data_IF_682041762887
#
_entry.id   IF_682041762887
#
_cell.length_a   1.000
_cell.length_b   1.000
_cell.length_c   1.000
_cell.angle_alpha   90.00
_cell.angle_beta   90.00
_cell.angle_gamma   90.00
#
_symmetry.space_group_name_H-M   'P 1'
#
loop_
_entity.id
_entity.type
_entity.pdbx_description
1 polymer ?
#
# COMPACT_ATOMS: atom_id res chain seq x y z
N UNK A 1 -2.56 -15.91 -23.45
CA UNK A 1 -1.44 -14.99 -22.59
C UNK A 1 -0.86 -14.71 -23.68
N UNK A 2 0.01 -15.55 -24.68
CA UNK A 2 1.20 -14.34 -25.63
C UNK A 2 0.73 -13.10 -26.75
N UNK A 3 -0.31 -13.37 -27.00
CA UNK A 3 -1.75 -11.99 -27.80
C UNK A 3 -0.92 -11.00 -27.06
N UNK A 4 -1.61 -11.17 -25.48
CA UNK A 4 -1.94 -10.36 -24.66
C UNK A 4 -0.58 -9.51 -24.23
N UNK A 5 0.45 -10.38 -23.99
CA UNK A 5 2.10 -10.03 -24.06
C UNK A 5 2.36 -9.05 -25.09
N UNK A 6 2.21 -9.58 -26.30
CA UNK A 6 2.98 -8.98 -27.79
C UNK A 6 2.04 -7.40 -27.59
N UNK A 7 0.78 -7.73 -27.21
CA UNK A 7 -0.39 -6.54 -27.55
C UNK A 7 0.59 -5.45 -26.54
N UNK A 8 0.70 -5.59 -25.28
CA UNK A 8 1.45 -5.14 -24.04
C UNK A 8 2.62 -4.27 -24.18
N UNK A 9 3.60 -5.36 -25.18
CA UNK A 9 5.03 -4.74 -25.24
C UNK A 9 5.12 -3.07 -26.75
N UNK A 10 4.11 -3.92 -27.50
CA UNK A 10 3.96 -2.83 -28.57
C UNK A 10 3.01 -1.60 -28.40
N UNK A 11 2.18 -1.40 -27.49
CA UNK A 11 1.71 0.01 -27.19
C UNK A 11 2.47 0.13 -25.91
N UNK A 12 3.55 -0.48 -25.24
CA UNK A 12 4.60 0.58 -24.03
C UNK A 12 5.37 0.84 -25.05
N UNK A 13 6.46 0.40 -26.06
CA UNK A 13 6.87 0.22 -27.11
C UNK A 13 6.29 2.33 -27.81
N UNK A 14 5.15 2.02 -28.34
CA UNK A 14 4.64 3.36 -28.87
C UNK A 14 4.38 4.48 -27.59
N UNK A 15 3.98 4.23 -26.54
CA UNK A 15 4.74 5.28 -25.29
C UNK A 15 5.88 5.68 -24.96
N UNK A 16 6.18 4.73 -25.16
CA UNK A 16 8.20 5.10 -24.84
C UNK A 16 8.37 6.12 -26.12
N UNK A 17 7.88 6.20 -27.43
CA UNK A 17 8.19 7.25 -28.48
C UNK A 17 7.83 8.69 -27.61
N UNK A 18 6.62 9.18 -27.25
CA UNK A 18 6.41 10.24 -26.55
C UNK A 18 7.78 10.95 -26.36
N UNK A 19 7.62 12.20 -26.37
CA UNK A 19 8.58 13.49 -26.34
C UNK A 19 9.06 13.11 -25.13
N UNK A 20 10.58 12.93 -24.46
CA UNK A 20 11.22 12.77 -23.10
C UNK A 20 11.04 13.65 -22.21
N UNK A 21 10.12 14.75 -22.29
CA UNK A 21 9.58 15.39 -21.13
C UNK A 21 8.42 14.98 -20.72
N UNK A 22 8.01 14.14 -21.44
CA UNK A 22 6.92 13.15 -20.67
C UNK A 22 6.78 12.54 -19.39
N UNK A 23 8.17 11.92 -19.66
CA UNK A 23 8.81 10.83 -18.64
C UNK A 23 9.01 11.21 -17.07
N UNK A 24 9.73 12.41 -17.00
CA UNK A 24 9.49 13.27 -15.08
C UNK A 24 8.06 14.00 -15.17
N UNK A 25 7.21 14.26 -16.26
CA UNK A 25 5.38 13.95 -15.39
C UNK A 25 4.96 12.77 -15.29
N UNK A 26 5.28 11.78 -15.91
CA UNK A 26 4.87 10.26 -15.70
C UNK A 26 5.72 9.84 -14.47
N UNK A 27 6.51 10.14 -13.99
CA UNK A 27 7.26 9.70 -12.64
C UNK A 27 6.61 10.74 -11.77
N UNK A 28 6.12 11.92 -11.94
CA UNK A 28 5.73 12.79 -11.01
C UNK A 28 4.40 11.66 -10.36
N UNK A 29 3.77 11.76 -11.83
CA UNK A 29 2.49 10.97 -11.34
C UNK A 29 2.73 9.58 -10.40
N UNK A 30 3.34 8.54 -10.85
CA UNK A 30 3.78 7.33 -10.44
C UNK A 30 4.03 7.89 -9.09
N UNK A 31 4.95 8.90 -8.70
CA UNK A 31 5.37 8.70 -6.73
C UNK A 31 4.34 9.13 -6.37
N UNK A 32 2.97 9.98 -6.85
CA UNK A 32 2.00 9.99 -6.08
C UNK A 32 1.04 8.83 -5.88
N UNK A 33 1.25 7.31 -6.91
CA UNK A 33 0.85 6.18 -6.61
C UNK A 33 1.91 5.21 -5.61
N UNK A 34 2.51 5.87 -5.47
CA UNK A 34 3.93 5.10 -4.70
C UNK A 34 3.29 4.43 -2.59
N UNK A 35 3.90 3.96 -2.53
CA UNK A 35 3.70 3.45 -0.65
C UNK A 35 4.50 4.53 -0.47
N UNK A 36 5.70 4.93 -0.27
CA UNK A 36 6.49 5.72 0.33
C UNK A 36 5.04 7.58 0.63
N UNK A 37 4.54 7.88 -0.87
CA UNK A 37 3.76 9.21 -0.75
C UNK A 37 2.55 8.81 0.23
N UNK A 38 1.83 7.58 0.12
CA UNK A 38 0.68 7.57 1.46
C UNK A 38 1.38 7.01 2.79
N UNK A 39 2.38 6.99 2.78
CA UNK A 39 3.46 7.00 4.34
C UNK A 39 3.74 8.08 4.69
N UNK A 40 3.61 9.36 3.69
CA UNK A 40 3.76 10.68 4.53
C UNK A 40 2.00 11.34 4.36
N UNK A 41 1.12 10.99 3.46
CA UNK A 41 -0.21 11.82 3.37
C UNK A 41 -1.28 11.02 4.26
N UNK A 42 -0.99 9.53 4.96
CA UNK A 42 -1.91 9.18 5.69
C UNK A 42 -1.78 9.77 7.00
N UNK A 43 -0.93 9.93 7.48
CA UNK A 43 -0.72 10.36 8.91
C UNK A 43 -0.73 12.11 9.08
N UNK A 44 -0.85 12.82 7.60
CA UNK A 44 -1.06 14.50 7.57
C UNK A 44 -2.64 13.99 7.38
N UNK A 45 -3.49 12.97 6.38
CA UNK A 45 -4.70 13.40 6.60
C UNK A 45 -5.31 12.59 8.22
N UNK A 46 -4.62 11.90 8.96
CA UNK A 46 -5.69 11.26 10.18
C UNK A 46 -5.19 12.11 10.97
N UNK A 47 -3.99 12.60 11.46
CA UNK A 47 -3.52 13.09 12.25
C UNK A 47 -3.28 14.98 12.44
N UNK A 48 -3.69 15.50 11.32
CA UNK A 48 -3.71 16.64 11.08
C UNK A 48 -4.76 17.22 10.01
N UNK A 49 -5.76 16.28 9.13
CA UNK A 49 -6.73 16.76 8.73
C UNK A 49 -8.34 16.74 9.29
N UNK A 50 -8.74 14.92 8.82
CA UNK A 50 -9.77 14.81 9.16
C UNK A 50 -9.29 13.11 9.56
N UNK A 51 -9.40 12.78 10.89
CA UNK A 51 -9.40 11.21 11.53
C UNK A 51 -10.09 10.60 10.96
N UNK A 52 -10.86 10.60 10.73
CA UNK A 52 -12.29 10.01 10.32
C UNK A 52 -12.07 9.23 9.04
N UNK A 53 -12.08 10.38 8.10
CA UNK A 53 -10.87 10.33 6.86
C UNK A 53 -9.72 9.20 7.05
N UNK A 54 -9.08 9.81 7.42
CA UNK A 54 -7.41 8.66 7.50
C UNK A 54 -7.58 7.20 8.32
N UNK A 55 -8.30 7.08 9.51
CA UNK A 55 -9.08 5.94 9.61
C UNK A 55 -9.64 5.29 8.54
N UNK A 56 -9.88 5.44 7.72
CA UNK A 56 -11.09 4.92 6.55
C UNK A 56 -9.58 4.39 5.53
N UNK A 57 -8.95 5.64 5.17
CA UNK A 57 -8.20 5.69 4.58
C UNK A 57 -6.87 4.37 4.74
N UNK A 58 -6.60 4.35 6.17
CA UNK A 58 -5.62 3.69 6.84
C UNK A 58 -5.88 1.88 6.32
N UNK A 59 -7.31 1.72 7.00
CA UNK A 59 -7.87 0.47 6.66
C UNK A 59 -7.87 -0.10 5.37
N UNK A 60 -8.60 0.69 4.19
CA UNK A 60 -8.86 0.24 2.82
C UNK A 60 -7.13 -0.16 2.05
N UNK A 61 -6.36 0.97 3.12
CA UNK A 61 -4.68 0.84 2.00
C UNK A 61 -4.48 -0.86 2.55
N UNK A 62 -4.51 -1.05 4.38
CA UNK A 62 -3.56 -1.77 4.29
C UNK A 62 -4.04 -3.08 3.98
N UNK A 63 -5.68 -3.28 3.73
CA UNK A 63 -6.06 -4.51 3.43
C UNK A 63 -5.74 -4.90 1.59
N UNK A 64 -5.76 -3.34 1.07
CA UNK A 64 -5.74 -3.28 -0.23
C UNK A 64 -3.61 -4.06 -1.24
N UNK A 65 -3.05 -3.33 0.24
CA UNK A 65 -1.68 -4.15 -0.11
C UNK A 65 -1.68 -5.50 0.61
N UNK A 66 -2.24 -5.99 1.43
CA UNK A 66 -2.49 -7.40 1.54
C UNK A 66 -3.24 -8.41 -0.05
N UNK A 67 -4.13 -7.51 -0.51
CA UNK A 67 -4.33 -8.25 -1.89
C UNK A 67 -3.40 -8.44 -3.18
N UNK A 68 -2.93 -7.19 -3.06
CA UNK A 68 -1.82 -6.72 -4.34
C UNK A 68 -0.48 -7.54 -3.87
N UNK A 69 -0.12 -7.73 -2.63
CA UNK A 69 1.41 -8.91 -2.41
C UNK A 69 0.62 -10.34 -2.85
N UNK A 70 -0.88 -10.24 -2.31
CA UNK A 70 -0.75 -12.08 -2.85
C UNK A 70 -1.51 -12.33 -4.39
N UNK A 71 -2.14 -11.06 -4.77
CA UNK A 71 -2.07 -11.32 -6.32
C UNK A 71 -0.94 -11.19 -7.02
N UNK A 72 0.14 -10.60 -6.30
CA UNK A 72 1.24 -11.01 -7.43
C UNK A 72 2.01 -12.21 -7.53
N UNK A 73 2.03 -13.27 -6.69
CA UNK A 73 2.68 -13.87 -6.51
C UNK A 73 1.37 -15.26 -7.06
N UNK A 74 0.30 -15.33 -6.67
CA UNK A 74 -0.79 -15.39 -7.53
C UNK A 74 -1.02 -15.79 -8.81
N UNK A 75 -0.53 -14.88 -9.77
CA UNK A 75 -0.73 -14.21 -11.06
C UNK A 75 0.24 -14.78 -11.78
N UNK A 76 1.68 -14.45 -10.77
CA UNK A 76 2.84 -14.47 -11.50
C UNK A 76 3.41 -14.02 -12.60
N UNK A 77 2.58 -12.46 -13.02
CA UNK A 77 3.05 -11.98 -14.25
C UNK A 77 4.11 -11.36 -14.42
N UNK A 78 4.84 -11.63 -15.56
CA UNK A 78 6.25 -10.94 -15.83
C UNK A 78 5.76 -9.45 -15.72
N UNK A 79 6.87 -8.40 -15.92
CA UNK A 79 6.86 -7.42 -16.41
C UNK A 79 7.38 -7.00 -17.89
N UNK A 80 6.99 -5.73 -18.42
CA UNK A 80 7.54 -5.57 -20.22
C UNK A 80 9.03 -6.15 -20.44
N UNK A 81 9.34 -5.34 -19.16
CA UNK A 81 11.05 -5.15 -19.35
C UNK A 81 11.83 -6.75 -19.10
N UNK A 82 11.34 -7.77 -18.26
CA UNK A 82 11.59 -8.72 -18.32
C UNK A 82 11.20 -9.53 -19.32
N UNK A 83 10.17 -9.46 -20.16
CA UNK A 83 9.72 -10.35 -21.56
C UNK A 83 10.29 -9.48 -22.70
N UNK A 84 10.73 -8.79 -22.74
CA UNK A 84 11.24 -7.71 -24.18
C UNK A 84 12.16 -6.77 -23.39
N UNK A 85 13.46 -6.97 -24.19
CA UNK A 85 14.55 -5.96 -24.01
C UNK A 85 14.75 -4.64 -24.69
N UNK A 86 13.57 -4.67 -25.94
CA UNK A 86 13.14 -3.18 -26.65
C UNK A 86 12.21 -2.29 -25.27
N UNK A 87 11.85 -2.94 -24.34
CA UNK A 87 11.14 -1.76 -23.63
C UNK A 87 11.84 -0.96 -22.08
N UNK A 88 11.82 -0.24 -22.31
CA UNK A 88 13.01 1.02 -21.38
C UNK A 88 12.08 0.57 -19.99
N UNK A 89 12.80 0.52 -19.23
CA UNK A 89 12.57 -0.12 -17.63
C UNK A 89 12.92 1.37 -16.50
N UNK A 90 12.21 2.39 -17.17
CA UNK A 90 11.70 3.85 -16.15
C UNK A 90 11.54 3.54 -14.92
N UNK A 91 11.00 2.60 -14.63
CA UNK A 91 11.02 2.39 -12.96
C UNK A 91 10.73 0.84 -13.22
N UNK A 92 12.20 0.29 -12.10
CA UNK A 92 12.30 -0.74 -11.96
C UNK A 92 11.43 -1.63 -10.35
N UNK A 93 11.34 -2.91 -10.54
CA UNK A 93 10.89 -3.45 -9.39
C UNK A 93 11.58 -4.52 -9.71
N UNK A 94 11.37 -5.67 -8.04
CA UNK A 94 12.15 -7.01 -8.08
C UNK A 94 10.88 -7.64 -8.07
N UNK A 95 9.20 -7.55 -7.89
CA UNK A 95 8.31 -8.26 -7.67
C UNK A 95 7.66 -8.55 -9.20
N UNK A 96 6.87 -9.41 -9.17
CA UNK A 96 5.84 -9.93 -10.09
C UNK A 96 4.88 -8.16 -10.75
N UNK A 97 4.65 -8.44 -12.16
CA UNK A 97 3.88 -7.24 -12.56
C UNK A 97 2.69 -7.33 -12.35
N UNK A 98 1.96 -8.34 -12.12
CA UNK A 98 0.27 -8.18 -12.30
C UNK A 98 -0.13 -8.80 -10.56
N UNK A 99 -1.34 -7.99 -9.93
CA UNK A 99 -1.58 -6.68 -10.71
C UNK A 99 -0.52 -5.65 -10.10
N UNK A 100 -1.03 -4.44 -10.96
CA UNK A 100 -0.41 -3.15 -10.75
C UNK A 100 -0.84 -2.76 -9.13
N UNK A 101 0.18 -2.61 -8.05
CA UNK A 101 -0.22 -1.96 -6.96
C UNK A 101 -0.25 -0.42 -6.88
N UNK A 102 -0.08 0.24 -7.79
CA UNK A 102 0.19 1.78 -7.56
C UNK A 102 -0.98 2.23 -8.72
N UNK A 103 -1.84 1.45 -9.16
CA UNK A 103 -2.80 0.89 -10.05
C UNK A 103 -4.54 0.93 -8.61
N UNK A 104 -4.10 -0.24 -8.15
CA UNK A 104 -4.86 -0.57 -7.06
C UNK A 104 -5.28 0.06 -5.97
N UNK A 105 -4.01 0.82 -5.72
CA UNK A 105 -4.40 1.80 -4.19
C UNK A 105 -4.41 2.98 -4.81
N UNK A 106 -4.17 3.65 -5.84
CA UNK A 106 -4.87 4.69 -6.18
C UNK A 106 -6.61 4.91 -6.63
N UNK A 107 -6.85 3.82 -6.47
CA UNK A 107 -8.43 3.59 -7.14
C UNK A 107 -8.91 3.44 -5.57
N UNK A 108 -8.09 2.37 -4.63
CA UNK A 108 -8.47 2.47 -3.43
C UNK A 108 -8.71 3.77 -2.39
N UNK A 109 -7.32 4.46 -2.64
CA UNK A 109 -7.49 5.79 -1.84
C UNK A 109 -8.09 6.55 -2.25
N UNK A 110 -7.65 7.37 -3.63
CA UNK A 110 -8.47 8.37 -4.18
C UNK A 110 -10.60 8.22 -4.35
N UNK A 111 -10.58 6.69 -4.34
CA UNK A 111 -11.55 6.51 -4.69
C UNK A 111 -12.80 6.33 -3.25
N UNK A 112 -11.87 5.94 -2.21
CA UNK A 112 -12.24 6.36 -0.53
C UNK A 112 -12.77 7.82 -0.78
N UNK A 113 -12.00 8.77 -0.83
CA UNK A 113 -11.98 10.06 -0.63
C UNK A 113 -12.87 10.81 -1.60
N UNK A 114 -13.10 10.18 -2.69
CA UNK A 114 -14.55 10.54 -4.32
C UNK A 114 -15.62 9.90 -3.10
N UNK A 115 -15.91 8.87 -2.91
CA UNK A 115 -17.10 8.13 -2.55
C UNK A 115 -17.23 8.72 -0.84
N UNK A 116 -16.58 9.09 0.02
CA UNK A 116 -17.06 9.56 1.46
C UNK A 116 -17.36 11.13 1.32
N UNK A 117 -17.05 12.12 0.65
CA UNK A 117 -16.66 13.14 0.06
C UNK A 117 -17.54 13.94 -0.52
N UNK A 118 -17.90 13.27 -1.69
CA UNK A 118 -18.98 13.42 -2.27
C UNK A 118 -19.16 14.91 -3.06
N UNK A 119 -17.73 15.72 -3.27
CA UNK A 119 -17.79 16.89 -3.66
C UNK A 119 -18.17 16.51 -5.20
N UNK A 120 -18.09 16.81 -6.20
CA UNK A 120 -18.30 16.58 -7.90
C UNK A 120 -16.39 17.27 -8.16
N UNK A 121 -16.61 18.37 -8.00
CA UNK A 121 -15.03 18.41 -8.44
C UNK A 121 -13.66 18.26 -7.36
N UNK A 122 -13.75 17.18 -6.23
CA UNK A 122 -12.95 16.26 -5.52
C UNK A 122 -12.89 15.58 -6.91
N UNK A 123 -14.17 14.98 -7.08
CA UNK A 123 -14.46 13.87 -7.44
C UNK A 123 -13.71 13.75 -8.77
N UNK A 124 -13.59 14.66 -9.81
CA UNK A 124 -13.14 14.70 -10.90
C UNK A 124 -11.17 14.83 -10.72
N UNK A 125 -11.02 15.97 -9.36
CA UNK A 125 -9.56 14.80 -9.29
C UNK A 125 -9.09 13.91 -8.62
N UNK A 126 -10.01 13.41 -8.12
CA UNK A 126 -9.50 11.78 -7.77
C UNK A 126 -9.52 11.10 -8.90
N UNK A 127 -10.76 10.90 -9.84
CA UNK A 127 -10.40 10.12 -11.07
C UNK A 127 -9.29 10.77 -11.98
N UNK A 128 -9.26 11.59 -12.51
CA UNK A 128 -7.87 12.57 -12.87
C UNK A 128 -6.86 11.48 -12.40
N UNK A 129 -6.55 11.84 -10.76
CA UNK A 129 -5.37 11.14 -10.12
C UNK A 129 -5.39 9.37 -10.61
N UNK A 130 -6.24 9.27 -9.76
CA UNK A 130 -6.35 7.10 -10.63
C UNK A 130 -6.10 7.05 -11.99
N UNK A 131 -6.53 8.12 -13.01
CA UNK A 131 -6.26 7.72 -14.39
C UNK A 131 -4.57 8.02 -14.53
N UNK A 132 -4.31 9.01 -14.04
CA UNK A 132 -2.57 9.02 -14.16
C UNK A 132 -1.95 8.74 -13.42
N UNK A 133 -2.01 7.91 -12.54
CA UNK A 133 -1.32 7.26 -11.70
C UNK A 133 -1.40 5.37 -12.55
N UNK A 134 -2.15 5.72 -12.80
CA UNK A 134 -2.18 4.07 -13.68
C UNK A 134 -1.55 4.23 -15.28
N UNK A 135 -2.00 5.62 -16.18
CA UNK A 135 -1.45 5.50 -17.25
C UNK A 135 0.28 5.78 -17.30
N UNK A 136 0.98 6.27 -16.18
CA UNK A 136 2.45 6.51 -16.27
C UNK A 136 3.20 5.04 -15.77
N UNK A 137 2.27 4.05 -14.94
CA UNK A 137 2.91 2.74 -15.41
C UNK A 137 3.03 2.27 -16.46
N UNK A 138 2.03 2.54 -17.35
CA UNK A 138 2.69 1.96 -19.11
C UNK A 138 3.86 2.79 -19.76
N UNK A 139 3.59 3.94 -19.77
CA UNK A 139 4.79 5.04 -20.34
C UNK A 139 6.23 4.79 -19.45
N UNK A 140 6.08 4.40 -18.29
CA UNK A 140 7.44 3.71 -17.45
C UNK A 140 7.75 2.18 -17.62
N UNK A 141 7.02 1.71 -18.48
CA UNK A 141 7.29 0.49 -18.84
C UNK A 141 7.17 -0.61 -18.03
N UNK A 142 6.66 0.00 -16.50
CA UNK A 142 6.75 -1.01 -15.27
C UNK A 142 5.93 -2.06 -15.32
N UNK A 143 4.64 -1.71 -16.18
CA UNK A 143 3.40 -2.39 -16.06
C UNK A 143 2.59 -2.64 -17.43
N UNK A 144 1.87 -3.81 -17.49
CA UNK A 144 0.96 -4.25 -18.85
C UNK A 144 -0.10 -3.86 -18.07
N UNK A 145 -1.15 -3.51 -19.79
CA UNK A 145 -2.26 -2.77 -19.91
C UNK A 145 -3.21 -3.90 -18.98
N UNK A 146 -2.98 -5.11 -18.89
CA UNK A 146 -3.74 -6.14 -18.19
C UNK A 146 -3.45 -5.98 -16.74
N UNK A 147 -2.10 -5.69 -16.29
CA UNK A 147 -1.70 -5.44 -14.54
C UNK A 147 -2.43 -4.36 -14.35
N UNK A 148 -2.51 -3.24 -15.12
CA UNK A 148 -3.21 -1.87 -14.45
C UNK A 148 -4.74 -2.18 -14.64
N UNK A 149 -5.52 -3.24 -15.19
CA UNK A 149 -6.87 -3.31 -15.12
C UNK A 149 -7.12 -4.44 -13.97
N UNK A 150 -6.34 -5.68 -13.82
CA UNK A 150 -6.46 -6.19 -12.57
C UNK A 150 -6.60 -5.18 -11.23
N UNK A 151 -5.76 -4.65 -11.48
CA UNK A 151 -4.93 -3.85 -10.50
C UNK A 151 -6.51 -2.54 -9.83
N UNK A 152 -7.29 -2.30 -11.30
CA UNK A 152 -8.60 -1.65 -10.73
C UNK A 152 -9.52 -2.20 -10.56
N UNK A 153 -10.10 -3.33 -10.81
CA UNK A 153 -10.57 -4.13 -10.52
C UNK A 153 -10.60 -4.79 -9.42
N UNK A 154 -9.53 -5.26 -8.30
CA UNK A 154 -9.23 -5.51 -7.44
C UNK A 154 -9.43 -4.16 -5.96
N UNK A 155 -8.89 -2.75 -6.48
CA UNK A 155 -9.01 -1.92 -5.84
C UNK A 155 -10.65 -1.22 -5.88
N UNK A 156 -11.33 -1.07 -7.15
CA UNK A 156 -12.75 -0.95 -7.18
C UNK A 156 -13.61 -2.43 -6.65
N UNK A 157 -13.33 -3.74 -6.44
CA UNK A 157 -13.94 -4.44 -5.46
C UNK A 157 -13.96 -4.13 -4.07
N UNK A 158 -12.28 -3.80 -3.39
CA UNK A 158 -11.98 -3.26 -2.39
C UNK A 158 -13.20 -2.03 -1.85
N UNK A 159 -13.11 -1.03 -3.36
CA UNK A 159 -13.47 0.18 -2.74
C UNK A 159 -15.16 -0.05 -2.57
N UNK A 160 -15.88 -0.82 -3.21
CA UNK A 160 -16.89 -1.10 -3.10
C UNK A 160 -17.61 -1.74 -1.74
N UNK A 161 -17.10 -2.74 -1.21
CA UNK A 161 -17.21 -3.60 -0.26
C UNK A 161 -16.92 -2.90 0.97
N UNK A 162 -15.69 -1.67 1.21
CA UNK A 162 -15.60 -0.69 1.60
C UNK A 162 -16.86 0.01 1.93
N UNK A 163 -17.33 0.83 0.64
CA UNK A 163 -18.32 1.42 0.96
C UNK A 163 -19.71 0.75 1.68
N UNK A 164 -19.92 -0.29 1.06
CA UNK A 164 -20.84 -0.73 1.29
C UNK A 164 -21.29 -1.35 2.78
N UNK A 165 -20.45 -1.97 3.57
CA UNK A 165 -20.27 -2.44 4.71
C UNK A 165 -19.52 -1.74 6.20
N UNK A 166 -18.97 -0.58 5.60
CA UNK A 166 -17.96 0.16 5.84
C UNK A 166 -19.09 0.62 7.81
N UNK A 167 -20.15 0.83 7.69
CA UNK A 167 -20.90 1.47 8.85
C UNK A 167 -21.44 0.21 9.82
N UNK A 168 -21.45 -0.86 8.70
CA UNK A 168 -22.11 -1.64 9.78
C UNK A 168 -21.07 -2.25 10.55
N UNK A 169 -19.97 -2.44 9.64
CA UNK A 169 -18.58 -2.71 10.40
C UNK A 169 -18.58 -2.18 11.42
N UNK A 170 -18.21 -0.85 11.28
CA UNK A 170 -17.75 -0.03 12.55
C UNK A 170 -18.79 0.42 13.31
N UNK A 171 -20.33 0.05 13.20
CA UNK A 171 -21.42 -0.39 14.69
C UNK A 171 -20.70 -1.51 15.34
N UNK A 172 -20.38 -2.68 14.47
CA UNK A 172 -20.37 -3.57 15.07
C UNK A 172 -18.94 -3.81 16.19
N UNK A 173 -18.04 -2.76 15.34
CA UNK A 173 -16.88 -3.13 16.21
C UNK A 173 -16.87 -1.54 17.41
N UNK A 174 -17.79 -1.05 17.49
CA UNK A 174 -17.94 0.04 18.61
C UNK A 174 -18.42 -0.60 19.71
N UNK A 175 -18.83 -2.02 19.53
CA UNK A 175 -19.55 -2.54 20.81
C UNK A 175 -19.10 -3.72 21.52
N UNK A 176 -17.41 -3.93 20.80
CA UNK A 176 -16.48 -4.87 21.01
C UNK A 176 -15.61 -4.09 22.35
N UNK A 177 -15.09 -4.88 23.07
CA UNK A 177 -14.10 -4.83 23.75
C UNK A 177 -12.72 -4.26 23.58
N UNK A 178 -12.08 -3.80 23.93
CA UNK A 178 -10.13 -3.67 23.57
C UNK A 178 -9.65 -5.24 22.97
N UNK A 179 -10.16 -5.78 23.92
CA UNK A 179 -9.37 -6.86 24.11
C UNK A 179 -9.49 -8.30 22.70
N UNK A 180 -11.21 -7.38 22.90
CA UNK A 180 -12.40 -8.47 21.59
C UNK A 180 -11.22 -7.88 20.47
N UNK A 181 -11.13 -6.64 20.09
CA UNK A 181 -11.29 -5.80 18.84
C UNK A 181 -8.91 -6.39 18.81
N UNK A 182 -8.59 -6.88 19.62
CA UNK A 182 -6.92 -7.20 19.74
C UNK A 182 -6.81 -8.72 18.97
N UNK A 183 -7.43 -9.28 19.84
CA UNK A 183 -8.09 -10.57 19.50
C UNK A 183 -8.38 -10.84 17.90
N UNK A 184 -9.25 -9.90 17.44
CA UNK A 184 -9.56 -10.16 16.25
C UNK A 184 -8.62 -9.89 15.16
N UNK A 185 -8.09 -8.89 15.23
CA UNK A 185 -6.79 -8.18 14.54
C UNK A 185 -5.77 -9.08 14.36
N UNK A 186 -5.48 -9.94 15.76
CA UNK A 186 -4.18 -10.82 16.08
C UNK A 186 -5.03 -11.96 15.20
N UNK A 187 -5.72 -12.62 15.03
CA UNK A 187 -6.29 -13.66 14.16
C UNK A 187 -6.44 -13.29 12.71
N UNK A 188 -6.55 -11.86 12.06
CA UNK A 188 -6.89 -11.63 10.74
C UNK A 188 -5.90 -11.62 10.18
N UNK A 189 -4.95 -11.43 11.19
CA UNK A 189 -3.42 -11.05 10.82
C UNK A 189 -2.77 -12.79 10.36
N UNK A 190 -2.70 -13.26 12.13
CA UNK A 190 -2.40 -15.26 11.52
C UNK A 190 -2.90 -15.91 10.16
N UNK A 191 -4.50 -15.65 9.93
CA UNK A 191 -4.87 -16.15 8.76
C UNK A 191 -4.14 -15.21 7.39
N UNK A 192 -4.03 -14.19 8.16
CA UNK A 192 -3.12 -13.63 6.21
C UNK A 192 -2.07 -14.16 5.58
N UNK A 193 -1.23 -14.43 7.32
CA UNK A 193 0.07 -15.29 6.82
C UNK A 193 0.08 -16.43 6.34
N UNK A 194 -0.90 -17.49 6.68
CA UNK A 194 -1.29 -18.44 6.86
C UNK A 194 -1.86 -18.21 5.18
N UNK A 195 -3.00 -17.48 4.75
CA UNK A 195 -3.24 -17.63 3.30
C UNK A 195 -1.58 -17.16 2.42
N UNK A 196 -1.22 -16.53 2.81
CA UNK A 196 0.26 -15.98 2.01
C UNK A 196 1.31 -16.67 2.19
N UNK A 197 1.56 -17.63 2.90
CA UNK A 197 2.58 -18.57 3.57
C UNK A 197 2.27 -19.68 2.06
N UNK A 198 0.87 -20.15 2.39
CA UNK A 198 0.31 -21.19 1.18
C UNK A 198 0.27 -20.94 0.10
N UNK A 199 0.36 -19.44 -0.65
CA UNK A 199 0.49 -19.09 -1.97
C UNK A 199 1.70 -19.28 -2.37
N UNK A 200 2.61 -18.86 -1.48
CA UNK A 200 4.36 -18.49 -1.58
C UNK A 200 4.71 -19.88 -1.84
N UNK A 201 4.10 -20.95 -0.95
CA UNK A 201 4.80 -22.43 -0.74
C UNK A 201 4.29 -22.92 -2.26
N UNK A 202 2.92 -22.53 -2.99
CA UNK A 202 2.38 -22.88 -4.20
C UNK A 202 3.18 -22.17 -5.56
N UNK A 203 4.39 -21.42 -4.95
CA UNK A 203 5.25 -20.95 -6.24
C UNK A 203 6.80 -20.94 -5.47
N UNK A 204 6.75 -21.94 -4.33
CA UNK A 204 8.81 -22.03 -3.76
C UNK A 204 9.31 -22.34 -5.36
N UNK A 205 8.78 -23.50 -6.05
CA UNK A 205 9.19 -23.98 -7.13
C UNK A 205 9.55 -22.94 -8.49
N UNK A 206 9.21 -22.08 -8.70
CA UNK A 206 8.81 -21.14 -9.51
C UNK A 206 10.49 -20.72 -10.12
N UNK A 207 10.55 -20.76 -11.18
CA UNK A 207 12.03 -20.94 -11.84
C UNK A 207 11.48 -19.44 -12.86
N UNK A 208 12.67 -18.22 -13.00
CA UNK A 208 12.68 -16.97 -13.77
C UNK A 208 13.86 -17.92 -14.76
N UNK A 209 12.89 -17.60 -16.05
CA UNK A 209 13.83 -17.99 -17.42
C UNK A 209 15.09 -16.95 -17.26
N UNK A 210 16.12 -17.84 -18.15
CA UNK A 210 17.28 -16.83 -18.50
C UNK A 210 17.03 -15.94 -19.43
N UNK A 211 16.17 -15.85 -19.90
CA UNK A 211 15.98 -14.41 -20.99
C UNK A 211 14.83 -13.76 -20.12
N UNK A 212 14.47 -14.12 -19.27
CA UNK A 212 13.57 -12.60 -18.50
C UNK A 212 14.67 -12.24 -17.45
N UNK A 213 15.68 -13.24 -16.28
CA UNK A 213 16.72 -12.65 -15.99
C UNK A 213 17.85 -11.44 -16.87
N UNK A 214 18.04 -12.20 -17.83
CA UNK A 214 18.79 -11.49 -18.70
C UNK A 214 18.43 -9.74 -19.04
N UNK A 215 17.33 -9.88 -19.17
CA UNK A 215 16.27 -8.54 -19.47
C UNK A 215 15.80 -7.83 -18.21
N UNK A 216 15.86 -8.85 -17.19
CA UNK A 216 15.50 -7.59 -16.26
C UNK A 216 16.68 -6.76 -15.40
N UNK A 217 17.79 -7.82 -15.40
CA UNK A 217 19.38 -7.11 -15.05
C UNK A 217 19.54 -6.09 -15.75
N UNK A 218 19.21 -5.45 -17.15
CA UNK A 218 19.32 -4.12 -17.52
C UNK A 218 18.55 -3.32 -16.84
N UNK A 219 17.66 -3.01 -15.94
CA UNK A 219 17.18 -2.08 -15.39
C UNK A 219 17.95 -1.82 -13.70
N UNK A 220 18.84 -2.73 -13.53
CA UNK A 220 19.95 -2.80 -12.48
C UNK A 220 19.69 -3.34 -11.37
N UNK A 221 18.41 -3.74 -11.36
CA UNK A 221 18.01 -4.75 -10.42
C UNK A 221 17.46 -6.18 -11.00
N UNK A 222 17.84 -7.25 -9.79
CA UNK A 222 17.61 -8.50 -9.59
C UNK A 222 16.21 -8.94 -9.03
N UNK A 223 15.32 -9.64 -10.73
CA UNK A 223 14.20 -10.05 -10.22
C UNK A 223 13.73 -10.90 -8.60
N UNK A 224 13.28 -10.68 -7.71
CA UNK A 224 12.98 -11.47 -6.33
C UNK A 224 11.24 -11.54 -6.40
N UNK A 225 10.86 -12.39 -7.18
CA UNK A 225 9.26 -12.61 -7.03
C UNK A 225 8.64 -13.18 -6.08
N UNK A 226 9.25 -13.90 -5.68
CA UNK A 226 8.84 -14.83 -4.50
C UNK A 226 9.35 -15.09 -3.20
N UNK A 227 9.36 -13.84 -2.43
CA UNK A 227 9.91 -13.13 -1.09
C UNK A 227 8.62 -13.61 -0.23
N UNK A 228 8.97 -14.56 0.67
CA UNK A 228 8.06 -14.46 2.06
C UNK A 228 8.29 -13.43 2.93
N UNK A 229 9.34 -12.78 2.88
CA UNK A 229 9.15 -11.54 3.61
C UNK A 229 8.03 -10.51 3.36
N UNK A 230 7.38 -10.61 2.04
CA UNK A 230 6.87 -9.21 2.10
C UNK A 230 5.35 -10.10 2.23
N UNK A 231 4.83 -10.98 2.94
CA UNK A 231 3.72 -11.52 3.68
C UNK A 231 3.42 -11.27 4.90
N UNK A 232 4.90 -10.83 5.73
CA UNK A 232 4.78 -10.62 7.20
C UNK A 232 4.70 -9.11 7.38
N UNK A 233 5.15 -8.15 6.45
CA UNK A 233 4.63 -6.60 6.34
C UNK A 233 3.25 -6.34 6.38
N UNK A 234 2.43 -6.74 5.40
CA UNK A 234 0.84 -6.00 5.40
C UNK A 234 0.23 -7.17 6.90
N UNK A 235 0.79 -8.14 7.02
CA UNK A 235 0.21 -9.11 8.48
C UNK A 235 0.37 -8.30 9.66
N UNK A 236 1.55 -7.82 9.70
CA UNK A 236 2.24 -7.06 10.85
C UNK A 236 1.50 -5.16 10.65
N UNK A 237 0.82 -4.89 9.66
CA UNK A 237 -0.17 -3.79 9.73
C UNK A 237 -1.85 -4.01 9.68
N UNK A 238 -2.16 -5.21 9.19
CA UNK A 238 -3.59 -5.56 9.61
C UNK A 238 -3.48 -6.03 11.07
N UNK A 239 -2.64 -6.38 11.70
CA UNK A 239 -2.82 -6.44 13.52
C UNK A 239 -2.33 -4.72 13.96
N UNK A 240 -1.73 -4.25 13.43
CA UNK A 240 -1.06 -2.70 14.26
C UNK A 240 -2.10 -1.83 13.95
N UNK A 241 -2.36 -1.85 12.70
CA UNK A 241 -3.63 -0.21 12.49
C UNK A 241 -4.46 -0.72 13.31
N UNK A 242 -5.82 -1.73 13.19
CA UNK A 242 -6.88 -1.99 14.16
C UNK A 242 -6.36 -1.77 15.69
N UNK A 243 -5.47 -2.42 15.86
CA UNK A 243 -5.04 -2.63 17.59
C UNK A 243 -4.77 -1.05 17.51
N UNK A 244 -4.24 -0.17 17.27
CA UNK A 244 -4.00 1.35 17.53
C UNK A 244 -5.17 2.38 17.53
N UNK A 245 -5.93 1.77 16.76
CA UNK A 245 -7.51 2.62 16.46
C UNK A 245 -8.39 2.14 17.92
N UNK A 246 -8.02 0.64 18.20
CA UNK A 246 -8.95 0.31 19.52
C UNK A 246 -8.44 0.62 20.38
N UNK A 247 -6.83 0.82 20.84
CA UNK A 247 -6.50 1.70 21.80
C UNK A 247 -6.79 2.97 22.22
N UNK A 248 -6.57 3.89 21.22
CA UNK A 248 -6.65 5.04 20.66
C UNK A 248 -8.41 5.16 21.57
N UNK A 249 -9.70 4.71 21.08
CA UNK A 249 -10.64 4.48 20.91
C UNK A 249 -11.04 4.45 23.04
N UNK A 250 -10.45 3.06 23.24
CA UNK A 250 -10.75 2.89 24.33
C UNK A 250 -9.95 3.88 25.26
N UNK A 251 -9.35 5.31 25.27
CA UNK A 251 -9.54 6.41 25.82
C UNK A 251 -9.34 7.66 25.14
N UNK A 252 -10.72 7.18 24.96
CA UNK A 252 -11.88 8.23 24.39
C UNK A 252 -11.79 9.18 23.19
N UNK A 253 -11.14 7.94 22.27
CA UNK A 253 -10.85 8.35 20.68
C UNK A 253 -9.98 9.41 20.16
N UNK A 254 -9.69 9.97 19.06
CA UNK A 254 -9.10 11.28 18.20
C UNK A 254 -9.94 12.17 17.79
N UNK A 255 -9.30 13.33 17.86
CA UNK A 255 -9.69 14.29 16.79
C UNK A 255 -8.28 15.25 16.26
N UNK A 256 -8.51 15.17 14.87
CA UNK A 256 -7.73 16.35 14.09
C UNK A 256 -7.62 17.50 14.56
N UNK A 257 -8.62 18.10 15.04
CA UNK A 257 -9.02 19.39 15.43
C UNK A 257 -7.97 20.33 15.92
N UNK A 258 -7.90 21.69 15.79
CA UNK A 258 -6.78 22.81 16.72
C UNK A 258 -6.17 23.42 16.24
N UNK A 259 -5.19 24.21 16.26
CA UNK A 259 -4.38 25.59 16.03
C UNK A 259 -3.44 25.13 14.82
N UNK A 260 -3.50 25.28 13.54
CA UNK A 260 -2.75 25.12 12.43
C UNK A 260 -1.03 24.58 13.33
N UNK A 261 -0.79 25.25 14.20
CA UNK A 261 0.63 25.04 14.49
C UNK A 261 0.72 23.70 15.33
N UNK A 262 -0.33 23.56 16.32
CA UNK A 262 -0.52 22.40 16.77
C UNK A 262 -0.49 21.20 15.76
N UNK A 263 -1.14 21.30 14.83
CA UNK A 263 -1.38 20.25 13.70
C UNK A 263 -0.29 20.19 13.31
N UNK A 264 0.57 21.27 13.06
CA UNK A 264 1.91 20.96 11.79
C UNK A 264 2.54 20.50 13.03
N UNK A 265 2.87 20.76 14.68
CA UNK A 265 3.72 19.76 15.11
C UNK A 265 3.23 18.65 15.30
N UNK A 266 2.25 18.43 15.52
CA UNK A 266 1.78 16.64 15.60
C UNK A 266 2.52 15.83 14.31
N UNK A 267 1.87 16.67 13.21
CA UNK A 267 2.63 16.20 11.88
C UNK A 267 4.31 15.59 12.02
N UNK A 268 4.97 16.70 12.23
CA UNK A 268 6.74 16.80 12.44
C UNK A 268 7.15 15.51 13.25
N UNK A 269 6.87 15.88 14.75
CA UNK A 269 7.07 14.83 15.36
C UNK A 269 7.12 13.42 15.34
N UNK A 270 5.11 13.18 14.77
CA UNK A 270 4.76 11.91 14.55
C UNK A 270 5.42 11.09 13.11
N UNK A 271 5.74 11.48 12.13
CA UNK A 271 6.11 11.35 11.23
C UNK A 271 8.01 11.04 11.48
N UNK A 272 8.75 11.72 12.09
CA UNK A 272 10.21 11.79 13.17
C UNK A 272 10.15 10.54 13.80
N UNK A 273 9.43 10.27 14.49
CA UNK A 273 8.87 8.92 15.01
C UNK A 273 8.45 7.51 14.58
N UNK A 274 7.97 7.96 13.26
CA UNK A 274 7.51 6.63 12.51
C UNK A 274 8.65 6.49 11.45
N UNK A 275 9.64 7.35 10.76
CA UNK A 275 10.56 6.82 10.44
C UNK A 275 11.95 5.89 11.57
N UNK A 276 11.81 6.22 12.72
CA UNK A 276 12.84 5.56 13.50
C UNK A 276 12.54 4.96 13.99
N UNK A 277 10.84 4.36 13.86
CA UNK A 277 10.23 3.09 13.77
C UNK A 277 10.34 2.23 12.60
N UNK A 278 11.07 2.60 11.61
CA UNK A 278 10.90 1.85 10.02
C UNK A 278 12.09 1.38 9.98
N UNK A 279 13.11 2.64 10.15
CA UNK A 279 14.55 2.55 9.85
C UNK A 279 15.23 1.60 10.72
N UNK A 280 14.83 2.69 12.30
CA UNK A 280 15.94 2.43 13.33
C UNK A 280 15.44 0.87 13.70
N UNK A 281 14.42 0.35 13.37
CA UNK A 281 14.14 -1.25 13.59
C UNK A 281 14.89 -1.73 12.85
N UNK A 282 14.20 -1.54 11.21
CA UNK A 282 14.83 -2.14 10.20
C UNK A 282 16.11 -1.84 10.04
N UNK A 283 17.63 -1.14 10.74
CA UNK A 283 18.22 -1.41 10.74
C UNK A 283 19.52 -2.52 11.70
N UNK A 284 18.02 -2.79 12.61
CA UNK A 284 18.96 -3.39 13.50
C UNK A 284 18.43 -5.11 13.58
N UNK A 285 17.33 -5.08 12.97
CA UNK A 285 16.54 -6.60 12.25
C UNK A 285 17.23 -7.09 11.42
N UNK A 286 17.51 -8.50 11.45
CA UNK A 286 17.62 -8.74 9.92
C UNK A 286 16.81 -9.15 8.95
N UNK A 287 17.19 -9.53 7.62
CA UNK A 287 16.80 -9.33 6.60
C UNK A 287 16.38 -10.69 6.02
N UNK A 288 17.15 -11.50 6.60
CA UNK A 288 17.40 -12.95 6.21
C UNK A 288 16.09 -13.91 5.73
N UNK A 289 15.95 -15.12 5.30
CA UNK A 289 14.92 -15.91 4.48
C UNK A 289 14.94 -16.80 5.98
N UNK A 290 14.48 -16.47 6.79
CA UNK A 290 14.10 -17.23 8.42
C UNK A 290 13.04 -16.67 9.04
N UNK A 291 12.95 -17.58 9.95
CA UNK A 291 11.38 -17.63 11.10
C UNK A 291 11.83 -15.95 11.86
N UNK A 292 13.07 -15.63 12.58
CA UNK A 292 13.57 -14.55 13.36
C UNK A 292 13.23 -13.41 12.62
N UNK A 293 13.45 -13.33 11.25
CA UNK A 293 13.72 -12.29 10.21
C UNK A 293 12.14 -12.23 9.93
N UNK A 294 11.12 -12.99 9.37
CA UNK A 294 10.00 -12.99 9.45
C UNK A 294 9.14 -12.32 10.76
N UNK A 295 9.15 -13.04 12.30
CA UNK A 295 8.37 -12.22 13.36
C UNK A 295 9.38 -11.00 13.55
N UNK A 296 10.24 -10.83 13.78
CA UNK A 296 10.49 -9.24 13.55
C UNK A 296 10.33 -8.23 12.68
N UNK A 297 10.10 -8.80 11.47
CA UNK A 297 9.39 -7.69 10.39
C UNK A 297 7.79 -7.80 11.07
N UNK A 298 7.33 -8.81 11.32
CA UNK A 298 5.99 -8.54 11.87
C UNK A 298 5.64 -7.53 12.71
N UNK A 299 6.63 -7.82 13.75
CA UNK A 299 6.48 -6.87 14.87
C UNK A 299 7.04 -5.66 14.85
N UNK A 300 7.97 -5.51 13.77
CA UNK A 300 8.10 -3.65 13.05
C UNK A 300 6.83 -3.01 12.78
N UNK A 301 6.46 -3.90 11.64
CA UNK A 301 4.86 -3.24 11.00
C UNK A 301 3.39 -3.15 11.89
N UNK A 302 3.67 -3.97 12.97
CA UNK A 302 2.79 -4.04 14.21
C UNK A 302 2.68 -2.81 15.13
N UNK A 303 4.23 -2.85 15.62
CA UNK A 303 4.19 -1.67 16.24
C UNK A 303 4.29 -0.09 14.98
N UNK A 304 4.60 -0.05 13.77
CA UNK A 304 4.28 1.17 13.25
C UNK A 304 2.90 1.32 12.66
N UNK A 305 2.48 0.46 12.44
CA UNK A 305 0.34 0.35 12.85
C UNK A 305 -0.22 0.79 13.76
N UNK A 306 0.54 -0.12 15.05
CA UNK A 306 0.22 0.88 16.10
C UNK A 306 0.31 2.37 16.27
N UNK A 307 1.55 2.66 16.31
CA UNK A 307 2.04 4.07 16.16
C UNK A 307 1.22 5.26 16.08
N UNK A 308 0.68 4.68 14.60
CA UNK A 308 0.18 5.54 13.49
C UNK A 308 -1.55 5.96 13.74
N UNK A 309 -2.01 4.74 14.40
CA UNK A 309 -3.07 5.24 14.58
C UNK A 309 -3.64 5.66 16.09
N UNK A 310 -2.79 4.89 16.81
CA UNK A 310 -3.09 4.80 18.55
C UNK A 310 -1.90 5.51 19.12
N UNK A 311 -0.53 5.42 18.84
CA UNK A 311 0.70 6.10 19.76
C UNK A 311 0.82 7.19 19.58
N UNK A 312 0.74 7.77 18.45
CA UNK A 312 0.62 9.37 18.26
C UNK A 312 -0.38 9.94 18.15
N UNK A 313 -1.40 9.48 18.41
CA UNK A 313 -2.56 10.37 19.35
C UNK A 313 -2.68 10.54 20.81
N UNK A 314 -2.32 9.04 21.16
CA UNK A 314 -2.03 9.51 22.79
C UNK A 314 -0.99 10.44 22.86
N UNK A 315 0.46 10.60 22.16
CA UNK A 315 1.46 10.77 22.74
C UNK A 315 1.14 12.80 22.24
N UNK A 316 -0.31 13.22 21.41
CA UNK A 316 -0.92 14.17 21.33
C UNK A 316 -1.79 14.83 21.76
N UNK A 317 -2.19 13.94 22.40
CA UNK A 317 -2.99 14.09 23.78
C UNK A 317 -2.38 14.57 24.96
N UNK A 318 -1.46 13.51 25.10
CA UNK A 318 -0.71 13.87 26.51
C UNK A 318 -0.38 15.04 26.59
N UNK A 319 0.17 15.89 25.82
CA UNK A 319 0.94 16.86 25.45
C UNK A 319 0.17 18.50 25.18
N UNK A 320 -1.14 17.97 25.39
CA UNK A 320 -2.25 19.02 25.14
C UNK A 320 -1.95 19.55 23.64
N UNK A 321 -1.74 18.94 22.66
CA UNK A 321 -1.62 18.97 20.77
C UNK A 321 -2.74 18.94 20.22
N UNK A 322 -4.11 18.15 20.68
CA UNK A 322 -5.18 18.13 20.38
C UNK A 322 -6.26 19.18 21.62
N UNK A 323 -7.42 19.32 20.35
CA UNK A 323 -8.78 20.19 21.73
C UNK A 323 -9.16 19.19 22.11
N UNK A 324 -8.99 19.32 23.15
CA UNK A 324 -10.33 18.48 24.42
C UNK A 324 -11.46 18.16 23.87
#
# INVERSE_FOLDING_TARGET
MQPLIDFGISLIIVLQRMDEWVYPVMDFFSQLGAQDFFFLVLPMVYWSIDAALGLRIAFILVVSVFFNTIGKVAFAGPRPYWVSSHVRALWAETGFGAPSGHAQNALSIWGTVAVFYKKSRLTAVCIFLILMISFSRLVLGAHFPHDVLAGWLIGGALLWAFARYWDAAARWLAGKTFAQHASLAFLVSLAVIAVGAGVYTLRSDFQISEEWMKNALRSGEAPDPVNLNDVFTPAGLIFGVPLGAAWIHSRGGYQAQGPGWKRALRYIVGVIVTFILLEGLGAIFPRNDDLISYVLRYIRYAVVGWWLLGGAPWVFKHFNLTTS
#
